data_IF_671229141334
#
_entry.id   IF_671229141334
#
_cell.length_a   1.000
_cell.length_b   1.000
_cell.length_c   1.000
_cell.angle_alpha   90.00
_cell.angle_beta   90.00
_cell.angle_gamma   90.00
#
_symmetry.space_group_name_H-M   'P 1'
#
loop_
_entity.id
_entity.type
_entity.pdbx_description
1 polymer ?
#
# COMPACT_ATOMS: atom_id res chain seq x y z
N UNK A 1 -21.61 -30.08 -3.88
CA UNK A 1 -22.50 -28.82 -4.35
C UNK A 1 -21.32 -27.92 -5.47
N UNK A 2 -21.53 -28.76 -7.00
CA UNK A 2 -20.65 -28.10 -7.86
C UNK A 2 -21.29 -27.07 -7.77
N UNK A 3 -20.62 -26.07 -7.44
CA UNK A 3 -20.54 -24.04 -7.94
C UNK A 3 -20.84 -24.22 -10.05
N UNK A 4 -21.98 -23.54 -9.67
CA UNK A 4 -22.86 -23.36 -10.95
C UNK A 4 -21.40 -22.19 -12.11
N UNK A 5 -21.21 -22.72 -12.73
CA UNK A 5 -20.51 -22.47 -13.81
C UNK A 5 -20.38 -20.98 -14.12
N UNK A 6 -20.89 -20.26 -14.39
CA UNK A 6 -21.60 -19.41 -15.00
C UNK A 6 -21.49 -18.39 -13.47
N UNK A 7 -21.15 -18.76 -12.23
CA UNK A 7 -20.97 -18.38 -10.95
C UNK A 7 -19.62 -18.25 -11.15
N UNK A 8 -18.72 -19.37 -11.32
CA UNK A 8 -17.12 -19.83 -11.20
C UNK A 8 -16.51 -18.94 -12.53
N UNK A 9 -17.39 -18.32 -13.25
CA UNK A 9 -16.98 -17.33 -15.02
C UNK A 9 -17.04 -16.01 -14.15
N UNK A 10 -17.70 -15.33 -13.73
CA UNK A 10 -18.14 -14.46 -12.99
C UNK A 10 -17.09 -14.02 -11.78
N UNK A 11 -16.47 -14.82 -10.89
CA UNK A 11 -15.87 -14.87 -10.27
C UNK A 11 -14.03 -15.08 -10.55
N UNK A 12 -14.09 -15.26 -11.52
CA UNK A 12 -13.03 -15.62 -12.17
C UNK A 12 -12.62 -14.39 -13.30
N UNK A 13 -13.88 -13.70 -13.66
CA UNK A 13 -13.63 -12.32 -14.47
C UNK A 13 -13.62 -11.00 -13.40
N UNK A 14 -13.80 -11.48 -12.17
CA UNK A 14 -13.31 -10.75 -11.00
C UNK A 14 -11.76 -10.67 -10.61
N UNK A 15 -11.40 -11.51 -10.54
CA UNK A 15 -9.95 -11.81 -10.42
C UNK A 15 -9.03 -12.55 -11.83
N UNK A 16 -8.89 -11.67 -13.08
CA UNK A 16 -8.34 -11.66 -14.01
C UNK A 16 -6.92 -12.24 -13.79
N UNK A 17 -6.24 -12.40 -12.65
CA UNK A 17 -4.71 -12.55 -12.95
C UNK A 17 -4.77 -13.72 -11.27
N UNK A 18 -5.91 -14.41 -10.96
CA UNK A 18 -5.92 -15.61 -10.04
C UNK A 18 -6.10 -14.19 -8.97
N UNK A 19 -6.53 -15.39 -7.84
CA UNK A 19 -6.69 -15.02 -6.61
C UNK A 19 -6.07 -15.09 -5.95
N UNK A 20 -4.62 -15.93 -5.92
CA UNK A 20 -4.05 -16.75 -4.85
C UNK A 20 -2.97 -15.61 -4.55
N UNK A 21 -2.17 -14.76 -5.21
CA UNK A 21 -1.53 -13.92 -4.98
C UNK A 21 -2.28 -13.08 -4.32
N UNK A 22 -3.60 -12.43 -4.60
CA UNK A 22 -4.30 -11.58 -3.62
C UNK A 22 -4.68 -11.79 -1.75
N UNK A 23 -4.95 -13.18 -1.64
CA UNK A 23 -5.06 -13.61 -1.01
C UNK A 23 -3.57 -14.12 -0.08
N UNK A 24 -2.30 -14.27 -0.88
CA UNK A 24 -1.21 -14.80 -0.07
C UNK A 24 -0.69 -13.73 0.45
N UNK A 25 -0.59 -11.91 -0.52
CA UNK A 25 -0.42 -10.83 -0.20
C UNK A 25 -0.83 -10.59 0.83
N UNK A 26 -2.48 -10.57 1.22
CA UNK A 26 -3.34 -10.29 2.20
C UNK A 26 -3.22 -10.78 3.56
N UNK A 27 -2.90 -12.16 3.91
CA UNK A 27 -2.44 -13.08 4.28
C UNK A 27 -1.63 -12.14 5.04
N UNK A 28 -0.14 -12.24 4.51
CA UNK A 28 1.06 -11.65 4.93
C UNK A 28 1.12 -10.52 5.38
N UNK A 29 0.10 -9.59 5.32
CA UNK A 29 0.25 -8.29 5.71
C UNK A 29 -0.85 -7.93 6.85
N UNK A 30 -1.58 -9.18 7.21
CA UNK A 30 -2.47 -9.46 8.18
C UNK A 30 -2.00 -10.17 9.34
N UNK A 31 -1.16 -11.37 9.34
CA UNK A 31 0.19 -12.17 9.78
C UNK A 31 1.15 -10.95 10.28
N UNK A 32 1.71 -10.04 9.59
CA UNK A 32 2.52 -8.96 10.07
C UNK A 32 1.67 -7.88 10.97
N UNK A 33 0.49 -7.41 10.76
CA UNK A 33 -0.28 -6.69 11.78
C UNK A 33 -0.61 -7.41 13.33
N UNK A 34 -1.25 -8.58 12.68
CA UNK A 34 -1.28 -9.55 14.12
C UNK A 34 0.11 -9.62 15.11
N UNK A 35 0.98 -9.95 14.68
CA UNK A 35 2.33 -10.04 15.42
C UNK A 35 2.51 -8.67 16.48
N UNK A 36 2.79 -7.82 15.38
CA UNK A 36 2.46 -6.65 15.64
C UNK A 36 1.82 -5.95 17.15
N UNK A 37 0.52 -6.38 16.61
CA UNK A 37 -0.41 -5.96 17.71
C UNK A 37 -0.49 -6.97 18.88
N UNK A 38 -0.20 -8.02 18.87
CA UNK A 38 0.05 -9.30 19.96
C UNK A 38 1.38 -8.64 20.79
N UNK A 39 2.44 -8.35 20.40
CA UNK A 39 3.91 -8.47 21.17
C UNK A 39 3.83 -6.53 21.05
N UNK A 40 2.98 -5.95 20.80
CA UNK A 40 3.13 -4.46 21.39
C UNK A 40 2.01 -3.58 22.09
N UNK A 41 0.84 -4.38 21.44
CA UNK A 41 -0.74 -3.52 21.41
C UNK A 41 -0.72 -2.27 20.56
N UNK A 42 0.09 -1.86 19.73
CA UNK A 42 0.18 -0.80 18.96
C UNK A 42 -0.23 -1.28 17.40
N UNK A 43 -0.99 -0.13 17.14
CA UNK A 43 -1.82 -0.54 15.62
C UNK A 43 -0.49 0.14 14.62
N UNK A 44 -0.09 -0.44 13.76
CA UNK A 44 1.36 -0.44 12.53
C UNK A 44 0.54 0.46 11.97
N UNK A 45 1.12 1.92 11.88
CA UNK A 45 0.92 3.10 10.82
C UNK A 45 2.19 3.50 10.25
N UNK A 46 2.15 3.96 9.23
CA UNK A 46 3.26 5.11 9.77
C UNK A 46 2.86 6.45 8.69
N UNK A 47 1.50 6.98 8.76
CA UNK A 47 1.33 8.18 8.76
C UNK A 47 1.92 9.85 9.11
N UNK A 48 2.64 9.17 10.51
CA UNK A 48 3.62 10.08 11.11
C UNK A 48 5.19 9.80 10.81
N UNK A 49 5.32 8.83 10.41
CA UNK A 49 6.76 8.59 10.02
C UNK A 49 7.96 9.36 9.43
N UNK A 50 7.13 10.70 8.86
CA UNK A 50 8.12 11.63 8.37
C UNK A 50 8.53 12.63 9.90
N UNK A 51 7.15 13.18 10.77
CA UNK A 51 7.42 13.68 11.69
C UNK A 51 8.20 13.22 12.57
N UNK A 52 8.12 11.87 12.73
CA UNK A 52 9.27 10.98 13.82
C UNK A 52 10.38 10.81 13.49
N UNK A 53 10.74 10.74 12.38
CA UNK A 53 11.94 10.54 11.71
C UNK A 53 12.86 11.96 11.76
N UNK A 54 11.90 12.93 11.01
CA UNK A 54 12.55 14.12 11.62
C UNK A 54 12.88 15.20 13.13
N UNK A 55 12.22 14.42 13.86
CA UNK A 55 12.61 14.63 15.00
C UNK A 55 13.96 13.90 16.08
N UNK A 56 15.02 13.50 14.84
CA UNK A 56 16.10 12.71 15.13
C UNK A 56 17.45 14.39 15.19
N UNK A 57 16.70 15.16 13.99
CA UNK A 57 17.70 16.01 13.61
C UNK A 57 16.88 17.23 13.35
N UNK A 58 15.82 17.93 14.37
CA UNK A 58 15.18 18.63 14.42
C UNK A 58 14.16 19.08 16.13
N UNK A 59 14.66 20.03 16.32
CA UNK A 59 13.91 20.26 17.70
C UNK A 59 12.15 21.07 17.62
N UNK A 60 12.01 21.31 15.97
CA UNK A 60 10.73 21.87 15.73
C UNK A 60 10.11 21.49 16.69
N UNK A 61 9.29 22.22 17.40
CA UNK A 61 7.59 22.03 18.64
C UNK A 61 6.74 20.45 17.70
N UNK A 62 6.82 20.96 16.31
CA UNK A 62 6.07 19.36 15.25
C UNK A 62 6.14 18.39 15.42
N UNK A 63 7.58 18.62 15.38
CA UNK A 63 8.58 17.33 15.12
C UNK A 63 8.54 16.47 16.40
N UNK A 64 8.51 17.07 17.35
CA UNK A 64 8.73 16.88 18.92
C UNK A 64 7.65 15.64 19.33
N UNK A 65 6.46 16.31 18.70
CA UNK A 65 5.47 15.55 19.08
C UNK A 65 5.18 14.18 19.08
N UNK A 66 5.96 13.31 18.02
CA UNK A 66 6.13 11.76 17.99
C UNK A 66 7.61 10.98 18.28
N UNK A 67 8.02 11.95 19.27
CA UNK A 67 9.70 11.20 19.97
C UNK A 67 9.19 10.03 20.77
N UNK A 68 8.00 9.66 21.26
CA UNK A 68 7.82 8.13 22.48
C UNK A 68 7.45 7.22 21.30
N UNK A 69 7.58 7.29 20.18
CA UNK A 69 6.89 6.41 19.35
C UNK A 69 7.80 6.49 17.82
N UNK A 70 9.39 7.18 17.68
CA UNK A 70 9.98 7.39 16.50
C UNK A 70 10.82 6.21 15.69
N UNK A 71 11.07 5.12 17.13
CA UNK A 71 12.12 4.17 16.88
C UNK A 71 11.26 2.87 16.38
N UNK A 72 10.25 2.66 17.29
CA UNK A 72 9.39 1.60 16.87
C UNK A 72 9.28 1.95 14.96
N UNK A 73 8.73 3.10 14.92
CA UNK A 73 7.91 3.26 13.65
C UNK A 73 9.08 3.51 12.73
N UNK A 74 10.65 3.62 12.54
CA UNK A 74 11.83 3.59 12.48
C UNK A 74 12.15 2.03 11.66
N UNK A 75 11.70 1.18 12.72
CA UNK A 75 12.17 -0.29 12.76
C UNK A 75 11.20 -1.27 11.85
N UNK A 76 10.14 -0.09 12.29
CA UNK A 76 8.98 -0.89 11.33
C UNK A 76 9.27 -0.46 9.43
N UNK A 77 9.49 0.94 9.33
CA UNK A 77 9.30 1.28 8.03
C UNK A 77 10.44 0.31 7.56
N UNK A 78 11.68 0.12 8.17
CA UNK A 78 12.60 -0.22 7.70
C UNK A 78 13.05 -1.98 7.61
N UNK A 79 11.94 -2.47 8.39
CA UNK A 79 11.60 -3.75 8.24
C UNK A 79 10.39 -3.83 6.71
N UNK A 80 9.83 -2.80 6.75
CA UNK A 80 9.45 -2.61 4.93
C UNK A 80 9.49 -2.55 3.90
N UNK A 81 10.61 -2.07 3.63
CA UNK A 81 11.61 -2.23 2.98
C UNK A 81 12.47 -2.77 2.42
N UNK A 82 12.96 -3.22 3.63
CA UNK A 82 13.58 -4.72 3.46
C UNK A 82 12.87 -6.37 3.13
N UNK A 83 11.89 -5.89 3.46
CA UNK A 83 11.09 -7.16 3.19
C UNK A 83 11.02 -6.91 1.34
N UNK A 84 10.64 -5.67 0.89
CA UNK A 84 10.62 -5.42 -0.71
C UNK A 84 11.53 -5.88 -1.17
N UNK A 85 12.91 -5.46 -0.69
CA UNK A 85 13.99 -5.13 -1.22
C UNK A 85 14.56 -7.15 -1.33
N UNK A 86 14.31 -7.92 -0.63
CA UNK A 86 13.93 -9.42 -0.38
C UNK A 86 13.30 -9.96 -1.07
N UNK A 87 11.91 -9.57 -1.63
CA UNK A 87 11.18 -9.99 -2.60
C UNK A 87 11.74 -9.77 -4.38
N UNK A 88 12.23 -8.19 -3.95
CA UNK A 88 13.07 -8.24 -5.42
C UNK A 88 14.06 -8.75 -6.00
N UNK A 89 15.48 -9.45 -5.01
CA UNK A 89 16.23 -10.06 -4.79
C UNK A 89 15.86 -11.56 -5.14
N UNK A 90 14.64 -11.93 -5.10
CA UNK A 90 14.54 -13.45 -5.00
C UNK A 90 13.37 -13.52 -6.27
N UNK A 91 12.04 -12.89 -6.22
CA UNK A 91 11.13 -12.61 -7.02
C UNK A 91 11.24 -12.07 -8.45
N UNK A 92 11.89 -11.04 -8.33
CA UNK A 92 11.85 -9.82 -9.25
C UNK A 92 12.94 -9.80 -10.02
N UNK A 93 14.25 -10.79 -9.85
CA UNK A 93 15.23 -10.76 -10.18
C UNK A 93 15.29 -12.42 -11.20
N UNK A 94 14.16 -12.96 -10.98
CA UNK A 94 13.94 -14.38 -11.73
C UNK A 94 14.54 -15.48 -10.89
N UNK A 95 15.67 -14.92 -9.90
CA UNK A 95 16.22 -16.28 -8.80
C UNK A 95 14.91 -17.67 -8.58
N UNK A 96 13.92 -17.11 -8.33
CA UNK A 96 12.82 -17.82 -8.09
C UNK A 96 11.68 -17.45 -8.46
N UNK A 97 10.90 -18.46 -10.00
CA UNK A 97 9.75 -17.96 -10.43
C UNK A 97 8.58 -18.36 -10.10
N UNK A 98 7.43 -17.50 -9.83
CA UNK A 98 5.98 -17.58 -9.18
C UNK A 98 4.73 -16.99 -9.69
N UNK A 99 3.98 -17.41 -9.71
CA UNK A 99 2.94 -17.12 -10.58
C UNK A 99 2.02 -15.88 -9.47
N UNK A 100 3.05 -15.79 -8.56
CA UNK A 100 2.49 -14.23 -7.41
C UNK A 100 3.21 -13.46 -7.82
N UNK A 101 4.16 -13.35 -8.78
CA UNK A 101 4.19 -12.13 -9.26
C UNK A 101 4.29 -11.46 -10.45
N UNK A 102 3.90 -10.58 -10.97
CA UNK A 102 3.57 -9.98 -12.16
C UNK A 102 4.37 -8.24 -12.77
N UNK A 103 5.12 -8.48 -13.71
CA UNK A 103 5.65 -7.29 -13.81
C UNK A 103 4.63 -5.81 -13.84
N UNK A 104 5.28 -4.73 -13.31
CA UNK A 104 4.56 -3.60 -13.29
C UNK A 104 4.31 -3.21 -15.01
N UNK A 105 3.25 -2.88 -15.58
CA UNK A 105 3.04 -2.26 -16.94
C UNK A 105 3.07 -0.70 -16.65
N UNK A 106 3.45 -0.02 -15.72
CA UNK A 106 3.52 1.44 -16.01
C UNK A 106 4.99 2.24 -16.47
N UNK A 107 5.83 1.58 -16.87
CA UNK A 107 7.43 2.01 -16.89
C UNK A 107 8.36 0.47 -17.89
N UNK A 108 9.21 1.56 -18.19
CA UNK A 108 10.14 0.54 -18.93
C UNK A 108 11.70 0.07 -18.76
N UNK A 109 12.38 -0.98 -18.97
CA UNK A 109 13.77 -0.70 -18.19
C UNK A 109 14.61 0.19 -19.45
N UNK A 110 15.71 0.70 -18.70
CA UNK A 110 16.55 1.35 -20.05
C UNK A 110 18.00 1.08 -19.33
N UNK A 111 18.90 0.85 -19.99
CA UNK A 111 19.82 0.83 -19.76
C UNK A 111 20.87 1.80 -19.80
N UNK A 112 21.83 2.32 -18.93
CA UNK A 112 22.58 3.42 -19.03
C UNK A 112 23.76 3.13 -18.25
N UNK A 113 24.98 3.18 -19.19
CA UNK A 113 26.22 2.50 -18.82
C UNK A 113 26.45 1.18 -17.68
N UNK A 114 25.76 0.64 -18.54
CA UNK A 114 25.79 -1.12 -17.88
C UNK A 114 24.80 -0.82 -16.52
N UNK A 115 23.84 -0.05 -16.07
CA UNK A 115 23.05 -0.13 -14.90
C UNK A 115 21.22 0.25 -15.95
N UNK A 116 20.66 -1.06 -15.56
CA UNK A 116 19.66 -1.07 -15.51
C UNK A 116 18.70 0.03 -14.51
N UNK A 117 17.97 0.76 -14.94
CA UNK A 117 17.58 1.70 -14.14
C UNK A 117 15.40 1.64 -15.03
N UNK A 118 14.76 1.89 -13.88
CA UNK A 118 12.88 1.94 -13.99
C UNK A 118 12.80 3.50 -14.85
N UNK A 119 12.40 3.69 -15.44
CA UNK A 119 11.52 4.80 -15.74
C UNK A 119 10.18 4.55 -16.44
N UNK A 120 8.91 5.18 -15.12
CA UNK A 120 7.61 5.51 -15.10
C UNK A 120 7.15 6.34 -16.62
N UNK A 121 5.78 5.50 -17.04
CA UNK A 121 5.35 6.19 -18.18
C UNK A 121 4.43 7.36 -17.78
N UNK A 122 4.27 7.31 -16.32
CA UNK A 122 3.22 8.43 -15.77
C UNK A 122 3.55 9.77 -15.54
N UNK A 123 2.83 10.93 -16.45
CA UNK A 123 3.02 12.02 -16.06
C UNK A 123 3.23 12.55 -14.59
N UNK A 124 4.36 13.44 -14.06
CA UNK A 124 4.97 13.36 -12.56
C UNK A 124 3.88 14.66 -11.95
N UNK A 125 3.18 15.12 -12.86
CA UNK A 125 2.37 15.91 -12.27
C UNK A 125 1.05 15.79 -11.79
N UNK A 126 0.57 14.22 -12.14
CA UNK A 126 -0.60 14.00 -11.50
C UNK A 126 -0.26 13.27 -10.32
N UNK A 127 1.14 12.54 -9.84
CA UNK A 127 1.09 12.02 -8.64
C UNK A 127 1.47 13.33 -8.08
N UNK A 128 2.53 14.33 -8.49
CA UNK A 128 2.21 15.07 -7.40
C UNK A 128 1.32 15.30 -6.73
N UNK A 129 -0.01 16.33 -7.71
CA UNK A 129 -1.14 17.14 -7.19
C UNK A 129 -1.79 15.62 -6.39
N UNK A 130 -2.55 14.53 -6.90
CA UNK A 130 -2.64 13.54 -6.16
C UNK A 130 -2.09 13.42 -4.83
N UNK A 131 -0.71 13.29 -4.84
CA UNK A 131 0.55 13.39 -3.50
C UNK A 131 -0.46 14.33 -2.65
N UNK A 132 -0.50 15.81 -2.79
CA UNK A 132 -0.78 16.79 -2.36
C UNK A 132 -2.03 16.44 -1.62
N UNK A 133 -2.88 16.36 -2.40
CA UNK A 133 -4.39 15.94 -1.92
C UNK A 133 -4.66 15.01 -0.69
N UNK A 134 -3.83 13.84 -1.27
CA UNK A 134 -3.32 12.82 -0.16
C UNK A 134 -3.04 13.14 0.83
N UNK A 135 -1.58 14.15 0.90
CA UNK A 135 -1.30 14.25 1.99
C UNK A 135 -2.13 15.32 2.97
N UNK A 136 -3.41 16.52 3.03
CA UNK A 136 -3.96 17.18 3.23
C UNK A 136 -4.59 15.95 3.40
N UNK A 137 -5.37 14.95 3.00
CA UNK A 137 -6.31 14.22 3.54
C UNK A 137 -6.32 13.26 4.47
N UNK A 138 -5.23 12.83 4.84
CA UNK A 138 -4.36 12.18 6.04
C UNK A 138 -3.99 12.66 6.46
N UNK A 139 -4.02 14.54 6.95
CA UNK A 139 -3.47 15.06 8.14
C UNK A 139 -5.38 15.46 8.16
N UNK A 140 -6.19 15.42 7.87
CA UNK A 140 -7.80 15.99 8.29
C UNK A 140 -8.16 14.77 8.68
N UNK A 141 -7.98 13.39 8.11
CA UNK A 141 -8.80 12.29 8.41
C UNK A 141 -7.77 11.78 9.62
N UNK A 142 -6.53 12.13 10.06
CA UNK A 142 -5.80 11.95 11.16
C UNK A 142 -5.67 9.96 11.06
N UNK A 143 -5.19 9.96 9.53
CA UNK A 143 -4.65 7.79 9.21
C UNK A 143 -4.78 8.34 7.60
N UNK A 144 -4.15 7.46 7.38
CA UNK A 144 -3.95 6.74 6.16
C UNK A 144 -4.66 5.58 5.66
N UNK A 145 -4.83 5.56 4.73
CA UNK A 145 -5.21 3.93 4.11
C UNK A 145 -4.63 2.88 4.68
N UNK A 146 -3.92 2.69 5.38
CA UNK A 146 -3.14 1.40 6.03
C UNK A 146 -3.67 1.63 7.28
N UNK A 147 -3.59 2.78 7.96
CA UNK A 147 -3.82 2.53 9.13
C UNK A 147 -5.38 2.70 9.84
N UNK A 148 -6.24 3.84 8.52
CA UNK A 148 -7.78 3.19 8.97
C UNK A 148 -8.36 2.28 8.53
N UNK A 149 -7.52 2.00 7.22
CA UNK A 149 -7.84 0.11 6.53
C UNK A 149 -7.64 -1.01 7.09
N UNK A 150 -6.35 -1.56 7.38
CA UNK A 150 -5.77 -2.73 8.16
C UNK A 150 -6.28 -2.43 9.39
N UNK A 151 -5.67 -1.64 10.34
CA UNK A 151 -5.78 -1.66 12.24
C UNK A 151 -6.80 -1.03 12.09
N UNK A 152 -7.75 0.28 11.50
CA UNK A 152 -8.76 0.83 11.80
C UNK A 152 -10.15 -0.19 12.08
N UNK A 153 -10.40 -0.53 10.56
CA UNK A 153 -11.41 -1.70 10.42
C UNK A 153 -10.96 -2.64 11.29
N UNK A 154 -9.86 -3.51 11.12
CA UNK A 154 -9.73 -4.41 11.83
C UNK A 154 -10.06 -4.56 13.32
N UNK A 155 -10.04 -3.34 14.09
CA UNK A 155 -10.60 -2.80 15.63
C UNK A 155 -12.05 -2.32 15.78
N UNK A 156 -12.53 -2.47 14.27
CA UNK A 156 -13.85 -1.86 14.21
C UNK A 156 -14.36 -0.16 15.04
N UNK A 157 -13.49 0.09 14.12
CA UNK A 157 -13.68 2.17 14.42
C UNK A 157 -14.30 2.37 13.64
N UNK A 158 -15.84 3.06 14.16
CA UNK A 158 -16.13 3.75 13.61
C UNK A 158 -15.86 4.88 12.47
N UNK A 159 -14.98 5.90 13.12
CA UNK A 159 -14.44 6.37 12.43
C UNK A 159 -13.47 5.97 11.53
N UNK A 160 -12.93 5.19 11.38
CA UNK A 160 -12.22 4.34 10.29
C UNK A 160 -13.07 3.80 9.29
N UNK A 161 -13.89 3.20 9.61
CA UNK A 161 -15.02 2.33 9.00
C UNK A 161 -15.63 3.93 7.87
N UNK A 162 -16.32 4.77 8.40
CA UNK A 162 -16.37 5.94 7.76
C UNK A 162 -15.65 6.37 6.63
N UNK A 163 -14.34 6.82 6.99
CA UNK A 163 -12.93 7.29 6.45
C UNK A 163 -12.92 6.38 5.09
N UNK A 164 -12.94 4.94 5.05
CA UNK A 164 -12.56 3.69 4.39
C UNK A 164 -14.18 3.56 3.14
N UNK A 165 -15.01 3.53 4.02
CA UNK A 165 -16.26 3.75 3.10
C UNK A 165 -15.86 4.93 1.77
N UNK A 166 -15.77 5.94 2.44
CA UNK A 166 -15.54 7.21 1.78
C UNK A 166 -14.65 7.67 0.65
N UNK A 167 -13.09 7.16 1.54
CA UNK A 167 -12.11 6.99 -0.03
C UNK A 167 -12.45 5.98 -0.93
N UNK A 168 -12.93 4.71 -0.31
CA UNK A 168 -13.39 3.23 -1.67
C UNK A 168 -14.43 3.83 -2.41
N UNK A 169 -15.49 4.42 -1.48
CA UNK A 169 -16.26 4.84 -3.27
C UNK A 169 -15.95 6.19 -3.87
N UNK A 170 -15.18 6.76 -3.75
CA UNK A 170 -14.50 8.06 -4.42
C UNK A 170 -13.96 7.00 -5.21
N UNK A 171 -12.82 6.48 -5.06
CA UNK A 171 -11.89 5.53 -5.81
C UNK A 171 -12.45 4.84 -6.63
N UNK A 172 -13.42 3.76 -6.40
CA UNK A 172 -14.07 2.72 -7.59
C UNK A 172 -14.68 3.68 -8.00
N UNK A 173 -15.77 4.64 -7.63
CA UNK A 173 -16.52 5.73 -8.70
C UNK A 173 -15.68 6.26 -10.06
N UNK A 174 -14.24 6.54 -9.67
CA UNK A 174 -13.62 7.17 -10.58
C UNK A 174 -12.70 6.46 -11.35
N UNK A 175 -12.47 4.82 -10.83
CA UNK A 175 -12.06 4.11 -11.51
C UNK A 175 -13.12 3.38 -12.53
N UNK A 176 -14.46 3.38 -12.35
CA UNK A 176 -14.84 2.87 -12.89
C UNK A 176 -15.42 3.83 -14.07
N UNK A 177 -15.07 5.33 -14.14
CA UNK A 177 -15.55 6.14 -14.81
C UNK A 177 -14.36 6.37 -15.66
N UNK A 178 -13.49 6.08 -15.90
CA UNK A 178 -11.80 6.14 -16.08
C UNK A 178 -12.04 4.82 -17.44
N UNK A 179 -12.15 3.39 -16.15
CA UNK A 179 -12.34 2.52 -17.37
C UNK A 179 -13.66 2.82 -18.47
N UNK A 180 -14.66 3.30 -18.20
CA UNK A 180 -15.73 3.38 -18.99
C UNK A 180 -15.32 4.89 -19.91
N UNK A 181 -15.01 5.69 -19.89
CA UNK A 181 -13.87 6.51 -20.72
C UNK A 181 -13.25 5.82 -21.82
N UNK A 182 -12.26 4.33 -21.69
CA UNK A 182 -11.61 3.81 -22.29
C UNK A 182 -9.99 4.22 -21.92
N UNK A 183 -10.19 4.82 -20.85
CA UNK A 183 -8.32 5.18 -20.29
C UNK A 183 -7.94 3.59 -19.53
N UNK A 184 -6.90 3.22 -20.04
CA UNK A 184 -5.84 2.60 -19.55
C UNK A 184 -4.96 2.90 -19.22
N UNK A 185 -4.33 2.59 -17.57
CA UNK A 185 -2.90 2.71 -17.84
C UNK A 185 -1.67 2.21 -19.43
#
# INVERSE_FOLDING_TARGET
MVADPVLLQAVADLFPNGISRYAVGGLLVGLGTVLIYIGTGIPAGASTFLESTLSYVSDQSRFQQYVGSRDWRLVFTVGVILGGLAFAATFQSGLVTSSLYEPGTTGQLYEVAGVTLWQTDVQPWRLFIGGILVGIGTRIGKGCTSGHGVCGVGSASKTSLAGVLTFLTVAVGTAQVVAALGVSP
#
